data_IF_755980246470
#
_entry.id   IF_755980246470
#
_cell.length_a   1.000
_cell.length_b   1.000
_cell.length_c   1.000
_cell.angle_alpha   90.00
_cell.angle_beta   90.00
_cell.angle_gamma   90.00
#
_symmetry.space_group_name_H-M   'P 1'
#
loop_
_entity.id
_entity.type
_entity.pdbx_description
1 polymer ?
#
# COMPACT_ATOMS: atom_id res chain seq x y z
N UNK A 1 8.39 -20.67 31.55
CA UNK A 1 7.17 -19.72 30.71
C UNK A 1 7.31 -20.30 29.33
N UNK A 2 5.73 -21.02 29.03
CA UNK A 2 5.69 -21.60 27.93
C UNK A 2 5.87 -20.39 27.02
N UNK A 3 6.72 -20.32 25.72
CA UNK A 3 6.75 -19.70 24.61
C UNK A 3 5.29 -19.59 24.07
N UNK A 4 4.76 -18.62 23.14
CA UNK A 4 4.02 -18.29 22.39
C UNK A 4 4.12 -18.92 21.00
N UNK A 5 2.87 -20.35 20.95
CA UNK A 5 3.49 -21.10 19.71
C UNK A 5 2.86 -19.82 18.80
N UNK A 6 3.65 -20.36 17.49
CA UNK A 6 2.98 -18.86 16.86
C UNK A 6 1.88 -19.80 15.82
N UNK A 7 1.18 -19.24 15.79
CA UNK A 7 -0.50 -20.10 15.45
C UNK A 7 -0.14 -20.02 13.52
N UNK A 8 -0.53 -20.70 12.78
CA UNK A 8 -0.39 -20.57 11.46
C UNK A 8 -1.27 -19.82 11.04
N UNK A 9 -0.74 -18.79 9.72
CA UNK A 9 -1.72 -18.04 9.24
C UNK A 9 -3.13 -18.58 8.23
N UNK A 10 -4.25 -18.10 8.94
CA UNK A 10 -5.15 -18.22 8.40
C UNK A 10 -5.47 -18.33 7.33
N UNK A 11 -6.53 -19.07 6.49
CA UNK A 11 -7.04 -19.48 5.21
C UNK A 11 -7.21 -18.14 4.60
N UNK A 12 -7.50 -17.02 5.18
CA UNK A 12 -8.05 -15.83 4.21
C UNK A 12 -7.14 -14.44 4.30
N UNK A 13 -6.30 -14.50 4.79
CA UNK A 13 -4.81 -13.85 4.94
C UNK A 13 -4.17 -14.33 3.28
N UNK A 14 -3.73 -15.50 2.86
CA UNK A 14 -3.80 -16.21 2.14
C UNK A 14 -4.25 -15.97 0.52
N UNK A 15 -5.63 -16.20 1.11
CA UNK A 15 -6.46 -15.92 -0.12
C UNK A 15 -6.50 -14.60 -0.75
N UNK A 16 -6.53 -13.50 -0.54
CA UNK A 16 -6.59 -12.37 -1.05
C UNK A 16 -4.84 -11.75 -1.44
N UNK A 17 -4.04 -12.19 -0.39
CA UNK A 17 -2.73 -11.76 -0.70
C UNK A 17 -2.58 -12.92 -2.31
N UNK A 18 -2.75 -13.86 -2.31
CA UNK A 18 -2.74 -14.77 -3.47
C UNK A 18 -3.29 -14.03 -4.42
N UNK A 19 -4.97 -13.52 -4.59
CA UNK A 19 -5.58 -13.26 -5.45
C UNK A 19 -4.70 -12.00 -5.99
N UNK A 20 -4.71 -10.84 -5.01
CA UNK A 20 -3.59 -9.54 -5.70
C UNK A 20 -2.38 -9.85 -6.48
N UNK A 21 -1.64 -11.17 -6.09
CA UNK A 21 -0.33 -11.27 -6.56
C UNK A 21 -0.65 -12.02 -8.11
N UNK A 22 -1.66 -12.91 -8.06
CA UNK A 22 -2.34 -13.33 -9.09
C UNK A 22 -2.40 -12.57 -10.37
N UNK A 23 -3.42 -11.31 -9.82
CA UNK A 23 -4.44 -10.46 -10.77
C UNK A 23 -2.81 -9.52 -11.22
N UNK A 24 -1.81 -9.14 -10.57
CA UNK A 24 -0.71 -8.45 -10.70
C UNK A 24 0.12 -8.94 -11.69
N UNK A 25 0.48 -10.82 -11.41
CA UNK A 25 1.21 -11.46 -12.70
C UNK A 25 0.53 -10.98 -13.84
N UNK A 26 -0.85 -11.46 -13.73
CA UNK A 26 -1.57 -11.23 -15.47
C UNK A 26 -1.77 -9.72 -15.82
N UNK A 27 -2.27 -9.03 -15.11
CA UNK A 27 -1.83 -7.11 -15.87
C UNK A 27 -0.70 -7.65 -16.29
N UNK A 28 0.40 -7.32 -15.28
CA UNK A 28 1.81 -7.36 -16.66
C UNK A 28 2.00 -7.93 -17.46
N UNK A 29 1.67 -9.62 -17.54
CA UNK A 29 1.27 -10.38 -18.68
C UNK A 29 0.66 -9.82 -19.97
N UNK A 30 0.04 -9.11 -19.36
CA UNK A 30 -1.20 -8.24 -20.84
C UNK A 30 -0.46 -7.17 -21.15
N UNK A 31 0.36 -6.99 -20.33
CA UNK A 31 0.83 -5.45 -21.01
C UNK A 31 1.72 -5.92 -21.78
N UNK A 32 2.77 -6.49 -21.25
CA UNK A 32 3.99 -7.02 -22.09
C UNK A 32 3.36 -8.06 -23.77
N UNK A 33 2.29 -8.34 -23.37
CA UNK A 33 1.79 -9.16 -25.26
C UNK A 33 1.06 -8.24 -25.35
N UNK A 34 -0.09 -7.11 -25.07
CA UNK A 34 -0.33 -5.73 -25.90
C UNK A 34 0.95 -5.32 -26.26
N UNK A 35 1.84 -4.93 -26.30
CA UNK A 35 2.62 -4.20 -26.74
C UNK A 35 3.77 -4.98 -27.61
N UNK A 36 3.86 -6.61 -27.85
CA UNK A 36 4.55 -7.38 -28.63
C UNK A 36 3.23 -7.13 -29.92
N UNK A 37 1.77 -7.38 -29.81
CA UNK A 37 0.98 -7.10 -30.55
C UNK A 37 0.47 -5.87 -31.27
N UNK A 38 1.03 -4.72 -30.57
CA UNK A 38 0.82 -3.42 -31.03
C UNK A 38 -1.08 -3.22 -30.19
N UNK A 39 -1.19 -3.59 -29.65
CA UNK A 39 -2.77 -3.86 -28.64
C UNK A 39 -2.39 -2.61 -27.53
N UNK A 40 -2.96 -1.37 -27.10
CA UNK A 40 -2.78 -0.90 -26.37
C UNK A 40 -4.02 -1.17 -25.68
N UNK A 41 -3.36 -1.67 -24.05
CA UNK A 41 -3.96 -1.55 -22.82
C UNK A 41 -4.04 -0.94 -21.77
N UNK A 42 -5.33 -0.42 -21.90
CA UNK A 42 -5.83 1.14 -21.05
C UNK A 42 -5.66 0.68 -19.76
N UNK A 43 -5.45 1.69 -18.65
CA UNK A 43 -5.43 1.61 -17.27
C UNK A 43 -6.46 0.98 -16.12
N UNK A 44 -8.22 2.23 -16.97
CA UNK A 44 -9.30 1.93 -16.59
C UNK A 44 -9.54 0.22 -17.46
N UNK A 45 -9.25 -0.24 -18.39
CA UNK A 45 -9.62 -1.41 -18.68
C UNK A 45 -9.39 -2.90 -18.22
N UNK A 46 -7.83 -2.20 -17.34
CA UNK A 46 -6.97 -3.20 -16.85
C UNK A 46 -7.86 -3.30 -15.04
N UNK A 47 -7.89 -2.12 -14.90
CA UNK A 47 -8.27 -2.18 -13.09
C UNK A 47 -9.55 -2.21 -13.31
N UNK A 48 -11.15 -2.31 -14.10
CA UNK A 48 -12.48 -3.20 -14.38
C UNK A 48 -11.84 -4.40 -14.49
N UNK A 49 -11.19 -5.11 -15.42
CA UNK A 49 -10.63 -6.70 -15.09
C UNK A 49 -9.87 -6.77 -13.50
N UNK A 50 -9.29 -6.71 -13.03
CA UNK A 50 -8.31 -6.93 -11.83
C UNK A 50 -9.26 -7.15 -11.00
N UNK A 51 -10.21 -5.83 -11.12
CA UNK A 51 -11.64 -5.70 -10.05
C UNK A 51 -12.59 -6.71 -10.49
N UNK A 52 -12.61 -7.38 -11.49
CA UNK A 52 -14.49 -7.95 -11.61
C UNK A 52 -12.97 -9.47 -11.25
N UNK A 53 -11.58 -9.85 -11.72
CA UNK A 53 -11.26 -11.38 -11.25
C UNK A 53 -10.84 -11.40 -9.65
N UNK A 54 -10.90 -9.85 -8.65
CA UNK A 54 -10.50 -9.85 -7.53
C UNK A 54 -12.08 -10.55 -6.78
N UNK A 55 -13.38 -9.66 -7.12
CA UNK A 55 -14.53 -9.95 -7.18
C UNK A 55 -14.66 -11.41 -6.99
N UNK A 56 -14.74 -12.23 -8.30
CA UNK A 56 -14.65 -13.73 -8.66
C UNK A 56 -14.60 -14.67 -7.57
N UNK A 57 -12.80 -14.69 -7.10
CA UNK A 57 -12.10 -15.00 -6.61
C UNK A 57 -12.36 -14.95 -4.77
N UNK A 58 -12.72 -14.00 -4.32
CA UNK A 58 -13.00 -13.70 -3.14
C UNK A 58 -14.76 -13.29 -3.26
N UNK A 59 -15.16 -14.17 -2.74
CA UNK A 59 -17.02 -14.61 -2.61
C UNK A 59 -17.36 -12.86 -1.49
N UNK A 60 -16.40 -12.96 -0.38
CA UNK A 60 -16.69 -11.70 0.69
C UNK A 60 -16.02 -10.36 0.11
N UNK A 61 -15.87 -10.07 -1.38
CA UNK A 61 -15.41 -9.12 -1.64
C UNK A 61 -16.95 -8.45 -2.76
N UNK A 62 -17.48 -7.60 -2.43
CA UNK A 62 -18.27 -6.65 -3.08
C UNK A 62 -17.81 -5.41 -3.69
N UNK A 63 -18.30 -5.66 -5.22
CA UNK A 63 -18.07 -4.86 -5.73
C UNK A 63 -19.48 -3.46 -6.44
N UNK A 64 -19.47 -2.43 -5.90
CA UNK A 64 -20.22 -1.22 -6.59
C UNK A 64 -19.62 -0.43 -7.74
N UNK A 65 -20.12 -0.19 -8.68
CA UNK A 65 -19.33 0.92 -9.42
C UNK A 65 -20.58 2.41 -9.79
N UNK A 66 -19.77 2.85 -10.15
CA UNK A 66 -20.79 4.24 -9.90
C UNK A 66 -20.40 4.55 -11.67
N UNK A 67 -21.41 5.89 -12.30
CA UNK A 67 -21.55 6.13 -13.67
C UNK A 67 -20.18 6.57 -14.00
N UNK A 68 -19.80 7.02 -14.88
CA UNK A 68 -19.21 7.66 -15.70
C UNK A 68 -19.01 8.95 -15.44
N UNK A 69 -20.72 9.68 -15.62
CA UNK A 69 -20.54 11.19 -14.87
C UNK A 69 -20.74 11.41 -13.78
N UNK A 70 -20.07 10.73 -13.07
CA UNK A 70 -19.70 10.58 -11.35
C UNK A 70 -18.28 10.99 -11.14
N UNK A 71 -17.46 10.10 -12.16
CA UNK A 71 -16.05 9.84 -12.08
C UNK A 71 -14.80 11.38 -11.78
N UNK A 72 -15.20 12.08 -12.50
CA UNK A 72 -13.91 13.47 -12.68
C UNK A 72 -13.33 14.29 -11.19
N UNK A 73 -14.06 14.14 -10.43
CA UNK A 73 -13.72 14.92 -9.53
C UNK A 73 -12.74 14.71 -8.19
N UNK A 74 -12.55 13.44 -8.11
CA UNK A 74 -12.18 12.43 -6.52
C UNK A 74 -10.93 12.52 -7.05
N UNK A 75 -10.29 12.18 -8.47
CA UNK A 75 -9.10 11.45 -8.59
C UNK A 75 -8.55 10.31 -8.20
N UNK A 76 -9.40 9.33 -8.02
CA UNK A 76 -9.07 8.11 -7.29
C UNK A 76 -10.02 6.92 -8.13
N UNK A 77 -9.26 5.88 -8.89
CA UNK A 77 -9.58 5.14 -9.87
C UNK A 77 -10.71 4.12 -8.70
N UNK A 78 -10.39 3.84 -7.89
CA UNK A 78 -11.62 3.02 -6.81
C UNK A 78 -11.35 3.05 -5.29
N UNK A 79 -11.80 2.50 -4.26
CA UNK A 79 -12.07 2.72 -3.26
C UNK A 79 -12.04 0.96 -2.53
N UNK A 80 -11.50 1.16 -1.57
CA UNK A 80 -11.52 0.11 -0.30
C UNK A 80 -12.06 0.19 0.79
N UNK A 81 -13.38 -0.37 1.01
CA UNK A 81 -13.52 -0.35 2.28
C UNK A 81 -13.59 -1.69 3.21
N UNK A 82 -12.97 -1.62 4.17
CA UNK A 82 -12.01 -2.98 4.46
C UNK A 82 -12.46 -3.81 6.10
N UNK A 83 -13.20 -4.66 6.66
CA UNK A 83 -13.08 -5.03 7.88
C UNK A 83 -12.41 -6.29 7.96
N UNK A 84 -11.93 -6.93 9.09
CA UNK A 84 -12.43 -8.07 9.64
C UNK A 84 -13.42 -8.64 10.31
N UNK A 85 -14.88 -7.81 10.21
CA UNK A 85 -15.86 -8.75 10.36
C UNK A 85 -16.06 -8.11 11.94
N UNK A 86 -15.04 -7.35 12.57
CA UNK A 86 -15.65 -6.77 13.90
C UNK A 86 -16.42 -5.67 14.12
N UNK A 87 -17.09 -5.59 12.84
CA UNK A 87 -17.96 -4.28 12.32
C UNK A 87 -17.54 -2.75 12.45
N UNK A 88 -15.37 -2.70 12.74
CA UNK A 88 -14.39 -1.88 12.27
C UNK A 88 -14.31 -2.05 10.78
N UNK A 89 -14.26 -0.79 10.41
CA UNK A 89 -13.96 -0.78 8.99
C UNK A 89 -12.85 0.34 8.81
N UNK A 90 -12.06 0.53 7.70
CA UNK A 90 -11.19 1.60 7.16
C UNK A 90 -11.75 2.18 5.59
N UNK A 91 -10.91 2.85 5.46
CA UNK A 91 -10.90 3.63 3.93
C UNK A 91 -9.47 3.19 3.06
N UNK A 92 -9.05 3.16 2.09
CA UNK A 92 -7.76 2.95 1.33
C UNK A 92 -8.99 3.81 -0.28
N UNK A 93 -7.69 4.84 -0.59
CA UNK A 93 -8.51 5.52 -1.29
C UNK A 93 -7.37 5.48 -2.82
N UNK A 94 -7.87 4.85 -3.91
CA UNK A 94 -6.49 4.29 -5.12
C UNK A 94 -6.73 4.99 -6.48
N UNK A 95 -5.53 5.63 -6.89
CA UNK A 95 -5.44 6.08 -8.06
C UNK A 95 -4.32 4.84 -8.73
N UNK A 96 -5.07 3.87 -9.65
CA UNK A 96 -4.01 3.87 -10.77
C UNK A 96 -2.84 4.14 -11.23
N UNK A 97 -1.95 4.43 -11.85
CA UNK A 97 -0.89 4.18 -13.00
C UNK A 97 0.11 3.65 -13.54
N UNK A 98 0.10 3.45 -15.06
CA UNK A 98 0.82 2.31 -16.01
C UNK A 98 2.26 3.19 -15.92
N UNK A 99 3.03 2.17 -15.58
CA UNK A 99 4.81 3.04 -16.33
C UNK A 99 4.18 2.81 -17.48
N UNK A 100 5.06 4.36 -18.24
CA UNK A 100 5.27 4.59 -19.41
C UNK A 100 6.12 4.58 -20.01
N UNK A 101 7.50 3.76 -21.22
CA UNK A 101 8.24 3.00 -21.89
C UNK A 101 8.45 3.71 -23.26
N UNK A 102 8.68 5.56 -23.20
CA UNK A 102 8.54 5.83 -24.59
C UNK A 102 10.02 5.87 -24.83
N UNK A 103 10.42 5.67 -26.53
CA UNK A 103 11.30 5.57 -26.77
C UNK A 103 12.80 6.17 -26.05
N UNK A 104 12.31 7.13 -25.78
CA UNK A 104 13.36 8.44 -25.13
C UNK A 104 14.08 8.15 -23.41
N UNK A 105 12.96 7.12 -22.67
CA UNK A 105 13.22 7.21 -21.27
C UNK A 105 13.14 5.25 -21.34
N UNK A 106 13.83 4.43 -21.99
CA UNK A 106 13.57 3.33 -21.83
C UNK A 106 13.55 2.56 -20.21
N UNK A 107 13.91 3.26 -19.33
CA UNK A 107 13.70 3.12 -17.92
C UNK A 107 12.11 3.31 -17.28
N UNK A 108 11.62 3.88 -18.09
CA UNK A 108 10.06 4.13 -17.98
C UNK A 108 9.93 5.28 -16.72
N UNK A 109 8.17 6.02 -17.13
CA UNK A 109 8.12 7.23 -16.05
C UNK A 109 6.56 6.86 -16.00
N UNK A 110 6.02 6.95 -14.84
CA UNK A 110 5.00 7.37 -14.12
C UNK A 110 4.56 8.68 -14.78
N UNK A 111 2.94 9.10 -15.17
CA UNK A 111 3.07 9.93 -15.64
C UNK A 111 1.58 10.33 -14.13
N UNK A 112 2.18 11.48 -13.48
CA UNK A 112 1.65 11.97 -12.26
C UNK A 112 0.95 13.30 -12.50
N UNK A 113 1.44 13.94 -13.84
CA UNK A 113 1.36 15.46 -14.30
C UNK A 113 -0.08 15.19 -15.08
N UNK A 114 -1.32 14.84 -14.49
CA UNK A 114 -2.49 14.87 -14.92
C UNK A 114 -3.55 15.85 -14.30
N UNK A 115 -4.13 17.08 -15.20
CA UNK A 115 -5.00 17.81 -14.44
C UNK A 115 -6.13 17.47 -14.63
N UNK A 116 -7.07 17.73 -14.15
CA UNK A 116 -8.36 17.27 -14.61
C UNK A 116 -8.56 18.70 -14.86
N UNK A 117 -9.38 18.69 -15.79
CA UNK A 117 -10.02 20.08 -16.38
C UNK A 117 -11.25 20.75 -16.04
N UNK A 118 -12.37 19.98 -15.17
CA UNK A 118 -13.13 20.60 -14.22
C UNK A 118 -13.15 21.51 -13.78
N UNK A 119 -11.77 21.08 -13.06
CA UNK A 119 -10.92 21.78 -11.26
C UNK A 119 -9.71 22.99 -11.91
N UNK A 120 -8.92 22.46 -13.30
CA UNK A 120 -8.16 22.95 -13.12
C UNK A 120 -6.57 22.35 -12.09
N UNK A 121 -7.27 21.34 -11.08
CA UNK A 121 -6.10 21.07 -9.60
C UNK A 121 -5.33 19.55 -10.50
N UNK A 122 -4.63 19.26 -10.16
CA UNK A 122 -3.89 18.09 -9.92
C UNK A 122 -4.56 16.73 -9.49
N UNK A 123 -4.69 15.84 -10.39
CA UNK A 123 -5.97 14.31 -10.18
C UNK A 123 -5.07 13.47 -8.76
N UNK A 124 -3.84 14.53 -8.54
CA UNK A 124 -2.87 13.74 -7.09
C UNK A 124 -3.36 14.93 -6.06
N UNK A 125 -3.56 16.45 -6.43
CA UNK A 125 -4.45 16.82 -5.11
C UNK A 125 -5.70 16.49 -4.92
N UNK A 126 -6.63 16.31 -5.62
CA UNK A 126 -7.64 15.66 -5.43
C UNK A 126 -7.45 14.54 -4.28
N UNK A 127 -6.91 13.45 -4.77
CA UNK A 127 -6.37 12.25 -4.28
C UNK A 127 -6.73 12.61 -2.71
N UNK A 128 -5.49 13.07 -2.48
CA UNK A 128 -5.00 14.23 -1.19
C UNK A 128 -6.11 14.63 -0.51
N UNK A 129 -6.75 15.37 -0.96
CA UNK A 129 -8.16 15.95 -0.07
C UNK A 129 -8.87 15.53 0.07
N UNK A 130 -9.25 14.32 -0.86
CA UNK A 130 -10.73 13.59 -0.46
C UNK A 130 -9.86 12.69 0.63
N UNK A 131 -9.06 12.12 0.33
CA UNK A 131 -8.27 11.47 1.07
C UNK A 131 -8.18 11.96 2.95
N UNK A 132 -7.61 12.96 3.17
CA UNK A 132 -7.82 13.93 4.47
C UNK A 132 -9.20 14.46 4.89
N UNK A 133 -10.10 14.19 4.14
CA UNK A 133 -11.77 14.73 4.18
C UNK A 133 -12.55 13.50 4.88
N UNK A 134 -12.10 12.33 3.94
CA UNK A 134 -13.04 10.90 4.47
C UNK A 134 -11.70 10.41 6.30
N UNK A 135 -11.09 10.67 5.99
CA UNK A 135 -10.12 10.27 6.81
C UNK A 135 -9.27 8.71 6.71
N UNK A 136 -9.29 8.67 4.93
CA UNK A 136 -9.23 7.32 4.34
C UNK A 136 -7.16 7.77 4.07
N UNK A 137 -6.81 6.45 3.60
CA UNK A 137 -5.19 6.39 3.53
C UNK A 137 -5.68 6.58 1.56
N UNK A 138 -4.80 7.37 1.37
CA UNK A 138 -4.18 7.44 -0.13
C UNK A 138 -2.82 6.97 -1.06
N UNK A 139 -3.57 5.63 -1.33
CA UNK A 139 -2.33 5.10 -2.26
C UNK A 139 -2.31 4.79 -3.95
N UNK A 140 -1.26 5.17 -4.71
CA UNK A 140 -1.35 4.84 -6.05
C UNK A 140 -0.92 3.08 -6.28
N UNK A 141 -1.90 2.47 -7.43
CA UNK A 141 -1.55 1.11 -7.47
C UNK A 141 -0.58 1.53 -9.17
N UNK A 142 0.40 1.19 -8.96
CA UNK A 142 1.39 1.47 -10.00
C UNK A 142 1.38 0.08 -10.85
N UNK A 143 1.24 0.32 -12.51
CA UNK A 143 1.05 -0.81 -13.08
C UNK A 143 2.00 -0.90 -14.14
N UNK A 144 2.78 -2.05 -14.06
CA UNK A 144 4.07 -2.59 -14.40
C UNK A 144 3.89 -3.39 -15.96
N UNK A 145 4.40 -3.24 -16.98
CA UNK A 145 4.58 -4.42 -17.69
C UNK A 145 5.46 -5.53 -17.66
N UNK A 146 5.66 -7.05 -17.74
CA UNK A 146 6.39 -8.20 -17.43
C UNK A 146 7.76 -8.03 -18.29
N UNK A 147 8.39 -7.22 -17.72
CA UNK A 147 9.93 -7.26 -18.17
C UNK A 147 11.06 -8.01 -17.45
N UNK A 148 12.28 -8.55 -18.15
CA UNK A 148 13.23 -9.45 -17.91
C UNK A 148 13.91 -8.49 -17.04
N UNK A 149 14.70 -9.17 -15.85
CA UNK A 149 15.85 -8.26 -15.24
C UNK A 149 15.49 -6.35 -14.42
N UNK A 150 13.84 -6.17 -14.48
CA UNK A 150 13.41 -5.22 -14.00
C UNK A 150 12.77 -5.34 -12.74
N UNK A 151 13.53 -4.26 -11.73
CA UNK A 151 12.60 -4.58 -10.67
C UNK A 151 11.86 -3.33 -10.07
N UNK A 152 10.58 -3.49 -10.00
CA UNK A 152 9.60 -2.52 -9.67
C UNK A 152 9.33 -2.19 -8.26
N UNK A 153 10.06 -2.66 -7.51
CA UNK A 153 9.80 -2.69 -5.91
C UNK A 153 11.63 -2.74 -5.51
N UNK A 154 12.22 -2.73 -4.40
CA UNK A 154 13.27 -2.98 -3.59
C UNK A 154 13.05 -3.83 -2.60
N UNK A 155 11.58 -3.98 -2.06
CA UNK A 155 10.80 -4.76 -1.19
C UNK A 155 10.38 -5.88 -1.73
N UNK A 156 10.69 -7.43 -0.67
CA UNK A 156 10.24 -8.58 -1.14
C UNK A 156 8.96 -8.93 -0.33
N UNK A 157 8.40 -9.94 -1.03
CA UNK A 157 7.42 -10.82 0.17
C UNK A 157 7.22 -12.04 -0.06
N UNK A 158 6.77 -13.14 1.02
CA UNK A 158 6.13 -14.22 0.82
C UNK A 158 6.01 -15.05 -0.47
N UNK A 159 4.86 -14.33 -1.28
CA UNK A 159 4.39 -15.08 -2.27
C UNK A 159 5.08 -15.03 -3.67
N UNK A 160 6.20 -14.44 -3.68
CA UNK A 160 7.28 -14.45 -4.81
C UNK A 160 8.38 -13.67 -4.82
N UNK A 161 9.92 -13.96 -5.93
CA UNK A 161 10.73 -12.80 -5.94
C UNK A 161 9.92 -11.84 -6.32
N UNK A 162 10.73 -10.41 -6.19
CA UNK A 162 10.76 -9.06 -6.58
C UNK A 162 10.25 -8.93 -8.34
N UNK A 163 8.55 -9.01 -8.32
CA UNK A 163 8.06 -9.21 -9.55
C UNK A 163 6.44 -8.94 -10.06
N UNK A 164 6.09 -8.79 -8.62
CA UNK A 164 4.60 -8.07 -8.21
C UNK A 164 4.76 -7.23 -9.61
N UNK A 165 3.63 -7.22 -10.67
CA UNK A 165 3.63 -6.09 -11.88
C UNK A 165 2.41 -5.57 -11.10
N UNK A 166 2.07 -5.57 -10.20
CA UNK A 166 1.29 -3.96 -9.83
C UNK A 166 2.29 -3.70 -8.33
N UNK A 167 2.59 -2.64 -8.32
CA UNK A 167 3.01 -1.91 -6.71
C UNK A 167 2.30 -0.85 -6.05
N UNK A 168 2.21 -0.90 -4.53
CA UNK A 168 1.93 -0.17 -4.32
C UNK A 168 2.32 1.07 -3.22
N UNK A 169 2.03 2.32 -3.80
CA UNK A 169 2.92 3.42 -3.15
C UNK A 169 1.93 4.24 -2.15
N UNK A 170 2.23 4.72 -1.28
CA UNK A 170 1.44 5.85 -0.78
C UNK A 170 1.86 7.42 -1.52
N UNK A 171 0.26 8.02 -1.88
CA UNK A 171 0.32 8.78 -1.93
C UNK A 171 1.36 10.61 -1.94
N UNK A 172 1.63 10.52 -0.61
CA UNK A 172 2.31 10.91 0.42
C UNK A 172 3.94 11.39 -0.26
N UNK A 173 3.86 9.65 -0.95
CA UNK A 173 5.42 10.02 -1.29
C UNK A 173 5.39 10.80 -2.34
N UNK A 174 4.55 10.60 -3.33
CA UNK A 174 4.53 11.84 -4.60
C UNK A 174 4.33 12.91 -3.86
N UNK A 175 3.60 13.30 -3.30
CA UNK A 175 3.67 14.96 -2.77
C UNK A 175 4.83 15.60 -1.85
N UNK A 176 5.30 14.50 -1.28
CA UNK A 176 6.59 14.96 -0.34
C UNK A 176 7.84 15.42 -1.16
N UNK A 177 8.38 14.20 -1.72
CA UNK A 177 9.52 13.51 -2.68
C UNK A 177 9.80 14.06 -3.66
N UNK A 178 8.65 14.71 -4.42
CA UNK A 178 8.68 14.59 -5.42
C UNK A 178 8.52 16.48 -5.89
N UNK A 179 9.37 17.11 -6.85
CA UNK A 179 9.48 18.46 -7.03
C UNK A 179 8.12 19.08 -7.76
N UNK A 180 7.30 19.92 -7.48
CA UNK A 180 6.55 20.48 -8.55
C UNK A 180 7.06 21.70 -9.08
N UNK A 181 7.21 21.34 -10.42
CA UNK A 181 7.66 22.50 -11.19
C UNK A 181 5.92 22.65 -11.91
N UNK A 182 6.00 24.59 -11.71
CA UNK A 182 4.69 25.13 -12.10
C UNK A 182 3.38 24.32 -11.11
N UNK A 183 4.08 24.51 -10.06
CA UNK A 183 3.06 23.74 -9.24
C UNK A 183 2.36 22.32 -9.26
N UNK A 184 3.10 21.50 -10.33
CA UNK A 184 2.79 20.16 -10.54
C UNK A 184 3.94 19.37 -10.00
N UNK A 185 3.16 18.14 -9.79
CA UNK A 185 4.12 16.89 -9.65
C UNK A 185 4.50 16.60 -11.22
N UNK A 186 5.44 16.63 -11.35
CA UNK A 186 5.96 16.45 -12.82
C UNK A 186 5.72 14.65 -13.01
N UNK A 187 6.59 13.74 -13.97
CA UNK A 187 6.35 12.33 -14.42
C UNK A 187 7.32 11.44 -13.38
N UNK A 188 7.16 10.85 -12.87
CA UNK A 188 8.03 10.18 -11.86
C UNK A 188 8.97 8.89 -12.48
N UNK A 189 9.92 8.64 -12.91
CA UNK A 189 11.03 8.00 -12.94
C UNK A 189 10.43 6.85 -12.12
N UNK A 190 10.78 4.82 -12.70
CA UNK A 190 10.16 3.99 -12.12
C UNK A 190 11.24 3.91 -10.96
N UNK A 191 12.73 4.39 -11.54
CA UNK A 191 13.91 4.27 -10.48
C UNK A 191 14.11 4.95 -9.14
N UNK A 192 13.17 6.01 -8.96
CA UNK A 192 13.20 7.12 -8.29
C UNK A 192 11.90 6.65 -6.85
N UNK A 193 10.78 5.88 -7.88
CA UNK A 193 9.62 5.29 -6.77
C UNK A 193 10.15 3.73 -5.98
N UNK A 194 10.85 2.92 -6.79
CA UNK A 194 11.18 1.27 -6.57
C UNK A 194 11.29 1.38 -4.84
N UNK A 195 11.96 2.21 -4.23
CA UNK A 195 12.20 2.36 -2.54
C UNK A 195 11.33 2.55 -1.82
N UNK A 196 9.88 2.85 -2.59
CA UNK A 196 8.77 3.54 -1.54
C UNK A 196 7.51 2.33 -1.89
N UNK A 197 7.95 1.56 -3.32
CA UNK A 197 6.74 1.28 -3.84
C UNK A 197 6.47 -0.50 -3.14
N UNK A 198 5.98 -0.94 -2.61
CA UNK A 198 5.26 -2.76 -2.36
C UNK A 198 5.04 -3.16 -3.54
N UNK A 199 5.15 -4.50 -3.09
CA UNK A 199 4.16 -5.60 -4.23
C UNK A 199 2.90 -5.38 -4.01
N UNK A 200 2.17 -5.39 -4.86
CA UNK A 200 0.66 -5.40 -4.70
C UNK A 200 -0.05 -6.20 -3.43
N UNK A 201 0.53 -7.56 -3.33
CA UNK A 201 0.18 -8.49 -2.61
C UNK A 201 0.27 -8.73 -1.11
N UNK A 202 2.10 -8.02 -1.28
CA UNK A 202 2.11 -7.45 0.22
C UNK A 202 1.29 -6.93 0.80
N UNK A 203 0.60 -5.82 0.26
CA UNK A 203 -0.56 -4.81 1.72
C UNK A 203 -1.57 -6.09 2.02
N UNK A 204 -1.62 -7.11 1.55
CA UNK A 204 -2.18 -8.28 2.52
C UNK A 204 -1.97 -9.34 2.63
N UNK A 205 -0.17 -9.67 3.09
CA UNK A 205 0.49 -10.81 3.04
C UNK A 205 0.65 -10.31 4.42
N UNK A 206 1.04 -11.20 5.14
CA UNK A 206 1.62 -11.19 6.51
C UNK A 206 2.94 -10.36 6.41
N UNK A 207 3.09 -9.71 7.66
CA UNK A 207 4.21 -8.25 8.06
C UNK A 207 5.08 -8.68 6.68
N UNK A 208 5.13 -7.47 5.81
CA UNK A 208 6.76 -6.85 4.93
C UNK A 208 7.77 -8.04 5.73
N UNK A 209 8.26 -9.43 5.29
CA UNK A 209 9.35 -9.90 6.42
C UNK A 209 10.27 -9.08 6.55
N UNK A 210 10.49 -8.39 7.80
CA UNK A 210 11.82 -8.35 8.14
C UNK A 210 12.18 -9.29 8.59
N UNK A 211 13.35 -9.61 7.62
CA UNK A 211 14.17 -11.01 7.57
C UNK A 211 14.25 -11.65 8.86
N UNK A 212 14.61 -12.91 8.89
CA UNK A 212 14.99 -13.67 10.61
C UNK A 212 16.41 -12.99 10.17
N UNK A 213 16.83 -11.91 10.43
CA UNK A 213 17.45 -11.29 11.39
C UNK A 213 17.02 -11.16 12.27
N UNK A 214 17.70 -12.24 13.38
CA UNK A 214 17.13 -11.56 14.84
C UNK A 214 18.02 -10.46 15.45
N UNK A 215 17.16 -9.86 16.26
CA UNK A 215 17.88 -8.55 16.29
C UNK A 215 19.32 -9.50 17.15
N UNK A 216 20.18 -8.31 16.38
CA UNK A 216 21.59 -8.61 16.13
C UNK A 216 22.11 -8.80 17.77
N UNK A 217 22.96 -9.27 18.11
CA UNK A 217 22.67 -9.50 20.02
C UNK A 217 24.13 -7.78 20.03
N UNK A 218 23.12 -7.47 20.52
CA UNK A 218 23.91 -5.67 20.66
C UNK A 218 22.73 -4.48 20.58
N UNK A 219 22.62 -3.49 20.93
CA UNK A 219 22.16 -2.59 20.53
C UNK A 219 22.56 -1.94 18.69
N UNK A 220 21.86 -2.97 18.11
CA UNK A 220 21.54 -2.33 16.19
C UNK A 220 20.74 -1.63 16.36
N UNK A 221 20.76 -0.50 15.47
CA UNK A 221 19.72 0.27 15.01
C UNK A 221 18.47 -0.56 14.51
N UNK A 222 17.19 -0.22 14.40
CA UNK A 222 16.76 -1.03 14.07
C UNK A 222 16.58 -0.68 11.82
N UNK A 223 16.34 -1.02 11.43
CA UNK A 223 15.89 -1.18 10.23
C UNK A 223 14.91 0.27 9.90
N UNK A 224 14.94 0.95 9.10
CA UNK A 224 14.00 2.19 8.90
C UNK A 224 12.16 1.45 8.57
N UNK A 225 12.66 0.07 8.12
CA UNK A 225 11.00 -0.71 8.31
C UNK A 225 10.56 -0.93 9.57
N UNK A 226 11.63 -1.85 10.44
CA UNK A 226 11.33 -2.17 11.81
C UNK A 226 10.97 -0.71 12.29
N UNK A 227 11.96 0.05 12.24
CA UNK A 227 11.23 1.73 12.96
C UNK A 227 9.54 2.38 12.39
N UNK A 228 9.53 2.17 11.25
CA UNK A 228 8.32 2.71 10.34
C UNK A 228 6.97 1.96 11.10
N UNK A 229 7.42 0.19 11.20
CA UNK A 229 6.33 -0.66 11.87
C UNK A 229 5.97 -0.49 13.34
N UNK A 230 7.20 -0.05 14.09
CA UNK A 230 6.62 0.13 15.52
C UNK A 230 6.61 1.70 15.86
N UNK A 231 6.44 2.68 14.96
CA UNK A 231 5.99 3.99 14.75
C UNK A 231 4.45 3.67 14.80
N UNK A 232 4.01 2.79 14.20
CA UNK A 232 2.64 2.79 13.78
C UNK A 232 2.01 1.72 14.15
N UNK A 233 3.13 1.15 15.49
CA UNK A 233 2.34 0.16 16.79
C UNK A 233 2.03 1.10 17.68
N UNK A 234 2.97 2.46 18.16
CA UNK A 234 2.90 3.06 19.16
C UNK A 234 1.89 3.74 19.18
N UNK A 235 1.68 4.53 17.70
CA UNK A 235 0.53 5.84 17.95
C UNK A 235 -0.66 4.82 17.52
N UNK A 236 -0.77 3.63 16.92
CA UNK A 236 -1.78 2.78 17.44
C UNK A 236 -2.28 1.34 18.34
N UNK A 237 -1.64 2.19 19.31
CA UNK A 237 -1.47 1.08 20.43
C UNK A 237 -2.83 1.90 21.35
N UNK A 238 -3.14 3.43 21.30
CA UNK A 238 -3.58 4.06 21.59
C UNK A 238 -5.45 4.07 21.50
N UNK A 239 -5.44 2.73 20.26
CA UNK A 239 -7.35 2.95 20.62
C UNK A 239 -7.63 1.92 19.71
N UNK A 240 -7.31 1.98 17.88
CA UNK A 240 -7.80 1.99 16.63
C UNK A 240 -7.17 0.63 16.18
N UNK A 241 -6.18 0.32 16.79
CA UNK A 241 -5.38 -1.25 16.05
C UNK A 241 -6.00 -2.15 16.80
N UNK A 242 -5.78 -2.12 17.85
CA UNK A 242 -6.52 -3.36 18.91
C UNK A 242 -7.68 -3.98 18.68
N UNK A 243 -8.98 -3.17 17.53
CA UNK A 243 -10.23 -3.47 17.05
C UNK A 243 -10.18 -4.85 16.08
N UNK A 244 -8.70 -4.79 15.42
CA UNK A 244 -8.74 -5.50 14.53
C UNK A 244 -8.02 -7.34 15.04
N UNK A 245 -8.03 -8.07 14.43
CA UNK A 245 -7.53 -9.48 14.21
C UNK A 245 -6.39 -9.35 13.62
N UNK A 246 -5.42 -9.38 14.48
CA UNK A 246 -3.94 -9.25 14.12
C UNK A 246 -3.73 -10.21 12.73
N UNK A 247 -4.11 -11.38 12.85
CA UNK A 247 -4.13 -11.90 12.15
C UNK A 247 -5.18 -11.87 10.84
N UNK A 248 -5.59 -11.12 10.37
CA UNK A 248 -6.95 -10.88 9.43
C UNK A 248 -5.86 -10.39 8.17
N UNK A 249 -6.17 -9.82 7.22
CA UNK A 249 -5.88 -9.43 5.91
C UNK A 249 -6.18 -7.92 5.98
N UNK A 250 -7.69 -7.49 6.48
CA UNK A 250 -7.78 -6.33 6.55
C UNK A 250 -6.63 -5.63 7.80
N UNK A 251 -5.80 -6.06 9.14
CA UNK A 251 -5.05 -5.84 9.53
C UNK A 251 -3.64 -5.36 8.72
N UNK A 252 -3.38 -6.39 8.29
CA UNK A 252 -2.24 -6.52 7.35
C UNK A 252 -2.19 -5.19 6.27
N UNK A 253 -3.87 -5.30 5.59
CA UNK A 253 -3.80 -3.82 4.56
C UNK A 253 -3.92 -2.78 5.41
N UNK A 254 -4.46 -2.59 6.55
CA UNK A 254 -3.88 -1.50 7.39
C UNK A 254 -2.76 -0.95 7.46
N UNK A 255 -2.07 -1.89 8.60
CA UNK A 255 -0.09 -1.62 9.16
C UNK A 255 0.45 -1.21 7.33
N UNK A 256 0.46 -2.12 6.70
CA UNK A 256 1.47 -2.20 5.32
C UNK A 256 0.98 -0.53 4.76
N UNK A 257 -0.69 -0.19 4.65
CA UNK A 257 -0.60 0.98 4.38
C UNK A 257 -0.27 2.05 5.17
N UNK A 258 -0.43 2.40 6.39
CA UNK A 258 0.37 3.49 7.51
C UNK A 258 1.53 3.34 7.21
N UNK A 259 2.04 1.67 6.86
CA UNK A 259 4.14 1.84 7.30
C UNK A 259 4.26 2.38 5.58
N UNK A 260 3.89 2.25 4.84
CA UNK A 260 4.24 3.06 3.54
C UNK A 260 4.34 4.49 3.41
N UNK A 261 2.72 4.88 4.46
CA UNK A 261 2.79 6.64 4.69
C UNK A 261 4.15 7.04 5.48
N UNK A 262 4.18 6.16 6.73
CA UNK A 262 4.98 6.58 7.40
C UNK A 262 6.66 6.57 6.94
N UNK A 263 7.00 5.47 5.69
CA UNK A 263 8.26 5.54 4.89
C UNK A 263 8.11 6.87 3.95
N UNK A 264 7.08 7.48 3.34
CA UNK A 264 7.20 8.68 2.47
C UNK A 264 7.97 9.76 3.87
N UNK A 265 7.05 10.04 5.37
CA UNK A 265 7.77 10.88 5.81
C UNK A 265 8.68 10.64 6.78
N UNK A 266 9.43 9.35 7.11
CA UNK A 266 9.99 9.14 7.80
C UNK A 266 11.53 9.14 7.00
N UNK A 267 11.65 8.96 5.86
CA UNK A 267 13.10 8.92 5.03
C UNK A 267 13.65 10.95 5.87
N UNK A 268 13.17 11.55 5.64
CA UNK A 268 13.35 13.22 6.06
C UNK A 268 13.62 13.01 7.57
N UNK A 269 12.56 12.54 7.87
CA UNK A 269 12.76 12.65 9.56
C UNK A 269 13.95 11.55 10.13
N UNK A 270 14.01 10.26 9.80
CA UNK A 270 14.95 9.87 9.66
C UNK A 270 16.59 10.08 9.75
N UNK A 271 16.80 10.46 8.19
CA UNK A 271 18.35 11.34 7.63
C UNK A 271 18.59 12.29 9.28
N UNK A 272 17.17 13.45 9.50
CA UNK A 272 17.51 14.41 10.80
C UNK A 272 17.43 14.14 11.97
N UNK A 273 16.95 12.87 12.53
CA UNK A 273 16.10 12.45 13.74
C UNK A 273 16.39 11.23 14.32
N UNK A 274 17.10 10.70 13.43
CA UNK A 274 17.51 9.21 13.70
C UNK A 274 18.83 9.00 14.34
N UNK A 275 19.90 10.43 14.33
CA UNK A 275 21.42 10.26 14.70
C UNK A 275 21.27 11.04 15.95
N UNK A 276 20.09 11.55 16.36
CA UNK A 276 19.59 12.21 17.67
C UNK A 276 19.43 11.18 18.45
N UNK A 277 18.28 9.88 18.19
CA UNK A 277 18.15 9.10 18.81
C UNK A 277 19.06 8.05 19.04
N UNK A 278 20.03 7.40 18.64
CA UNK A 278 21.04 6.84 18.01
C UNK A 278 22.23 7.35 19.17
N UNK A 279 22.10 8.67 19.42
CA UNK A 279 23.17 9.23 20.03
C UNK A 279 22.88 9.28 21.30
N UNK A 280 21.30 9.60 22.04
CA UNK A 280 21.02 9.46 23.32
C UNK A 280 20.49 7.97 23.52
N UNK A 281 20.35 7.19 23.02
CA UNK A 281 20.28 5.71 23.30
C UNK A 281 21.22 5.12 22.97
N UNK A 282 22.24 5.26 22.30
CA UNK A 282 23.84 4.92 22.92
C UNK A 282 24.23 5.31 24.40
N UNK A 283 24.02 6.27 25.12
CA UNK A 283 24.33 7.27 26.15
C UNK A 283 25.36 7.49 26.12
N UNK A 284 25.58 8.19 25.22
CA UNK A 284 27.02 8.92 24.69
C UNK A 284 26.99 10.23 25.50
N UNK A 285 27.60 10.40 26.61
CA UNK A 285 27.71 11.87 27.34
C UNK A 285 28.94 12.24 26.52
N UNK A 286 28.84 13.27 25.83
CA UNK A 286 29.49 13.98 25.02
C UNK A 286 30.26 14.76 25.69
N UNK A 287 31.69 14.70 26.15
CA UNK A 287 31.65 15.70 27.16
C UNK A 287 32.19 16.92 26.79
N UNK A 288 31.48 18.45 27.41
CA UNK A 288 31.63 19.61 26.36
C UNK A 288 30.88 19.83 25.33
N UNK A 289 30.02 19.46 24.96
CA UNK A 289 28.83 20.21 23.85
C UNK A 289 28.60 21.80 24.18
N UNK A 290 28.97 22.49 23.19
CA UNK A 290 28.48 23.63 23.02
C UNK A 290 27.23 24.51 23.39
N UNK A 291 27.06 25.27 23.83
CA UNK A 291 25.18 25.67 24.15
C UNK A 291 24.64 25.72 22.78
N UNK A 292 24.80 25.64 21.38
CA UNK A 292 24.72 25.43 20.07
C UNK A 292 24.10 24.20 20.04
N UNK A 293 24.06 23.09 21.23
CA UNK A 293 23.54 21.54 21.33
C UNK A 293 22.41 21.68 21.74
N UNK A 294 22.51 21.99 22.55
CA UNK A 294 20.99 22.81 23.61
C UNK A 294 19.87 23.50 22.88
N UNK A 295 20.06 24.37 22.05
CA UNK A 295 19.64 25.31 20.58
C UNK A 295 19.04 24.02 19.90
N UNK A 296 19.88 23.15 19.82
CA UNK A 296 19.48 22.25 18.47
C UNK A 296 18.33 20.94 19.27
N UNK A 297 18.58 21.23 20.43
CA UNK A 297 17.80 19.78 21.05
C UNK A 297 16.11 20.70 21.34
N UNK A 298 16.49 22.00 21.81
CA UNK A 298 15.07 22.68 21.87
C UNK A 298 14.36 23.34 20.65
N UNK A 299 14.85 23.19 19.47
CA UNK A 299 14.76 23.14 18.20
C UNK A 299 14.22 21.99 17.85
N UNK A 300 14.78 20.94 17.89
CA UNK A 300 14.24 19.62 18.18
C UNK A 300 13.05 19.05 18.62
N UNK A 301 12.93 19.72 20.00
CA UNK A 301 11.96 19.29 21.18
C UNK A 301 10.26 20.43 20.68
N UNK A 302 10.73 21.62 20.14
CA UNK A 302 9.50 22.54 19.53
C UNK A 302 9.23 22.09 18.29
N UNK A 303 9.98 21.27 17.82
CA UNK A 303 9.88 20.40 16.15
C UNK A 303 9.26 19.60 16.13
N UNK A 304 9.28 18.67 17.34
CA UNK A 304 8.68 17.77 17.74
C UNK A 304 6.82 17.68 17.98
N UNK A 305 6.79 18.74 18.21
CA UNK A 305 5.05 19.44 18.72
C UNK A 305 4.77 19.39 17.25
N UNK A 306 5.53 20.28 16.27
CA UNK A 306 5.02 20.52 14.72
C UNK A 306 4.95 19.05 14.13
N UNK A 307 5.59 18.06 14.50
CA UNK A 307 5.56 16.42 13.84
C UNK A 307 4.34 16.54 14.29
N UNK A 308 4.10 16.19 15.57
CA UNK A 308 2.65 15.65 16.14
C UNK A 308 1.67 16.51 15.35
N UNK A 309 2.04 17.76 14.96
CA UNK A 309 0.57 18.33 14.58
C UNK A 309 0.41 17.77 13.12
N UNK A 310 1.50 17.75 12.23
CA UNK A 310 1.85 16.81 11.08
C UNK A 310 1.35 15.49 10.95
N UNK A 311 2.10 14.79 11.94
CA UNK A 311 1.40 13.24 11.95
C UNK A 311 -0.05 13.10 12.25
N UNK A 312 -0.92 13.68 13.28
CA UNK A 312 -1.99 14.05 13.84
C UNK A 312 -3.19 14.36 12.63
N UNK A 313 -2.60 15.43 11.60
CA UNK A 313 -3.88 15.84 10.84
C UNK A 313 -3.94 14.21 10.06
N UNK A 314 -3.49 13.35 9.74
CA UNK A 314 -4.16 12.30 8.73
C UNK A 314 -3.80 11.09 9.76
N UNK A 315 -4.13 10.49 10.56
CA UNK A 315 -4.99 9.64 11.11
C UNK A 315 -5.82 8.84 10.20
N UNK A 316 -5.68 7.70 10.00
CA UNK A 316 -6.54 6.70 9.45
C UNK A 316 -7.58 6.95 10.36
N UNK A 317 -9.20 7.09 9.71
CA UNK A 317 -10.47 6.85 10.77
C UNK A 317 -10.67 5.58 10.28
N UNK A 318 -11.44 5.00 11.68
CA UNK A 318 -11.47 3.65 11.81
C UNK A 318 -13.07 4.33 12.05
N UNK A 319 -13.99 3.33 11.26
CA UNK A 319 -15.38 4.05 11.36
C UNK A 319 -16.23 2.44 11.82
N UNK A 320 -17.24 2.98 12.91
CA UNK A 320 -18.07 1.95 13.04
C UNK A 320 -19.02 1.32 11.34
N UNK A 321 -20.02 0.44 11.24
CA UNK A 321 -21.05 0.10 10.41
C UNK A 321 -21.62 0.99 10.22
N UNK A 322 -22.33 1.82 11.70
CA UNK A 322 -23.27 2.34 12.04
C UNK A 322 -22.98 3.76 11.00
N UNK A 323 -21.32 4.11 11.19
CA UNK A 323 -20.94 5.58 10.41
C UNK A 323 -20.48 4.81 9.00
N UNK A 324 -20.51 3.95 8.27
CA UNK A 324 -20.27 4.29 7.00
C UNK A 324 -21.31 4.82 6.22
N UNK A 325 -20.85 4.92 4.85
CA UNK A 325 -21.62 5.91 4.06
C UNK A 325 -22.69 4.89 2.93
N UNK A 326 -24.22 5.55 3.11
CA UNK A 326 -25.20 5.36 2.34
C UNK A 326 -24.32 4.39 1.23
N UNK A 327 -23.93 4.38 0.23
CA UNK A 327 -22.99 3.62 -0.88
C UNK A 327 -22.20 2.59 -0.55
N UNK A 328 -22.11 2.83 0.62
CA UNK A 328 -21.10 1.62 1.06
C UNK A 328 -22.24 0.49 1.79
N UNK A 329 -23.07 0.72 2.50
CA UNK A 329 -24.09 -0.05 3.16
C UNK A 329 -24.96 -0.53 2.02
N UNK A 330 -25.01 0.44 1.24
CA UNK A 330 -26.11 -0.54 -0.22
C UNK A 330 -25.31 -1.64 -0.92
N UNK A 331 -23.77 -0.87 -1.58
CA UNK A 331 -23.13 -2.17 -1.43
C UNK A 331 -22.90 -3.35 -0.71
N UNK A 332 -22.77 -3.25 0.46
CA UNK A 332 -22.51 -4.36 1.11
C UNK A 332 -23.83 -5.21 1.41
N UNK A 333 -24.94 -4.88 1.07
CA UNK A 333 -26.40 -5.43 1.40
C UNK A 333 -26.82 -5.97 -0.08
N UNK A 334 -25.58 -5.85 -1.20
CA UNK A 334 -26.08 -6.03 -2.19
C UNK A 334 -27.32 -5.08 -3.26
N UNK A 335 -28.07 -4.13 -2.34
CA UNK A 335 -28.86 -3.06 -3.00
C UNK A 335 -28.43 -1.97 -3.93
N UNK A 336 -28.81 -1.78 -5.25
CA UNK A 336 -28.63 -1.00 -5.95
C UNK A 336 -27.85 0.82 -4.98
N UNK A 337 -26.87 0.96 -5.16
CA UNK A 337 -26.87 2.21 -4.79
C UNK A 337 -27.99 3.53 -5.30
N UNK A 338 -28.40 4.03 -4.32
CA UNK A 338 -29.53 4.97 -4.85
C UNK A 338 -29.02 6.52 -5.69
N UNK A 339 -29.95 6.53 -6.16
CA UNK A 339 -29.28 7.57 -7.29
C UNK A 339 -29.39 9.09 -6.66
N UNK A 340 -30.20 9.09 -5.40
CA UNK A 340 -29.63 10.25 -4.07
C UNK A 340 -29.19 9.90 -3.31
N UNK A 341 -28.37 8.74 -2.71
CA UNK A 341 -27.03 8.53 -2.30
C UNK A 341 -26.32 8.99 -2.71
N UNK A 342 -25.94 10.39 -3.08
CA UNK A 342 -25.28 11.26 -3.32
C UNK A 342 -23.56 11.11 -2.61
N UNK A 343 -22.63 10.68 -3.07
CA UNK A 343 -21.41 10.43 -2.05
C UNK A 343 -21.18 11.58 -1.11
N UNK A 344 -20.56 11.54 0.20
CA UNK A 344 -20.57 12.70 1.23
C UNK A 344 -19.82 13.65 0.53
N UNK A 345 -19.55 13.67 -0.68
CA UNK A 345 -18.92 14.79 -1.55
C UNK A 345 -19.07 15.27 -2.80
N UNK A 346 -20.81 15.38 -2.75
CA UNK A 346 -21.46 15.64 -3.74
C UNK A 346 -21.90 16.92 -4.09
N UNK A 347 -22.04 17.61 -3.08
CA UNK A 347 -21.83 19.34 -3.10
C UNK A 347 -21.04 19.31 -4.47
N UNK A 348 -20.17 18.74 -5.22
CA UNK A 348 -19.36 18.41 -6.14
C UNK A 348 -19.59 17.20 -7.19
N UNK A 349 -20.66 16.96 -7.04
CA UNK A 349 -21.49 15.81 -7.99
C UNK A 349 -19.84 15.17 -9.11
N UNK A 350 -19.50 13.90 -8.04
CA UNK A 350 -18.68 13.37 -7.48
C UNK A 350 -18.93 11.95 -7.18
N UNK A 351 -18.28 10.74 -7.82
CA UNK A 351 -18.23 9.26 -6.69
C UNK A 351 -16.84 8.89 -7.41
N UNK A 352 -15.70 7.94 -6.69
CA UNK A 352 -15.11 7.09 -7.27
C UNK A 352 -15.65 6.44 -8.21
N UNK A 353 -14.92 5.47 -9.54
CA UNK A 353 -15.04 4.81 -10.18
C UNK A 353 -15.91 3.69 -10.17
N UNK A 354 -15.52 3.29 -9.00
CA UNK A 354 -15.40 1.55 -7.93
C UNK A 354 -15.61 2.03 -6.77
N UNK A 355 -16.42 1.43 -6.01
CA UNK A 355 -16.17 0.42 -4.90
C UNK A 355 -16.01 -0.70 -4.21
N UNK A 356 -15.17 -1.31 -3.61
CA UNK A 356 -14.76 -2.35 -2.88
C UNK A 356 -15.10 -2.80 -1.58
N UNK A 357 -16.12 -3.36 -1.30
CA UNK A 357 -16.37 -3.73 -0.02
C UNK A 357 -15.76 -5.15 0.38
N UNK A 358 -15.06 -4.79 1.26
CA UNK A 358 -13.73 -6.74 2.06
C UNK A 358 -14.61 -6.85 3.05
N UNK A 359 -15.07 -7.73 3.89
CA UNK A 359 -15.54 -8.56 5.06
C UNK A 359 -14.66 -9.70 5.14
N UNK A 360 -14.15 -9.94 6.03
CA UNK A 360 -13.31 -11.05 6.73
C UNK A 360 -14.33 -12.11 7.03
N UNK A 361 -14.61 -13.08 6.94
CA UNK A 361 -15.48 -14.22 7.33
C UNK A 361 -15.26 -14.10 9.12
N UNK A 362 -16.27 -13.82 9.65
CA UNK A 362 -16.07 -13.80 11.44
C UNK A 362 -15.05 -15.31 11.22
N UNK A 363 -14.50 -15.04 12.70
CA UNK A 363 -14.03 -16.17 12.89
C UNK A 363 -15.01 -17.42 13.56
N UNK A 364 -14.93 -18.30 12.65
CA UNK A 364 -15.81 -19.59 13.30
C UNK A 364 -14.64 -20.25 14.64
N UNK A 365 -15.21 -19.68 15.46
CA UNK A 365 -14.03 -20.19 16.66
C UNK A 365 -13.98 -21.97 16.57
N UNK A 366 -12.72 -22.37 16.42
CA UNK A 366 -11.99 -23.89 16.32
C UNK A 366 -13.34 -24.48 17.25
N UNK A 367 -14.12 -24.71 16.99
CA UNK A 367 -14.49 -26.58 17.53
C UNK A 367 -13.41 -27.28 17.60
N UNK A 368 -13.08 -27.54 18.84
CA UNK A 368 -11.78 -28.43 19.04
C UNK A 368 -12.24 -29.73 18.42
N UNK A 369 -11.03 -30.18 17.32
CA UNK A 369 -11.48 -31.28 17.12
C UNK A 369 -11.03 -32.39 18.06
N UNK A 370 -11.61 -33.57 18.30
CA UNK A 370 -11.36 -34.29 19.23
C UNK A 370 -9.57 -35.12 19.18
N UNK A 371 -9.49 -35.01 19.95
CA UNK A 371 -7.75 -34.90 19.61
C UNK A 371 -7.18 -36.25 18.85
N UNK A 372 -6.84 -35.68 17.59
CA UNK A 372 -5.81 -36.30 16.60
C UNK A 372 -4.33 -35.64 16.74
N UNK A 373 -2.92 -36.28 16.40
CA UNK A 373 -2.04 -35.35 16.44
C UNK A 373 -1.58 -35.19 14.95
N UNK A 374 -1.68 -33.52 15.44
CA UNK A 374 -1.19 -33.01 13.61
C UNK A 374 0.47 -33.20 13.14
N UNK A 375 0.95 -33.80 12.30
CA UNK A 375 1.66 -33.52 11.37
C UNK A 375 1.80 -32.06 10.42
N UNK A 376 2.58 -31.46 11.27
CA UNK A 376 1.91 -29.38 10.35
C UNK A 376 3.22 -29.78 9.96
N UNK A 377 2.78 -29.54 8.42
CA UNK A 377 3.92 -28.95 7.61
C UNK A 377 3.74 -27.51 7.41
N UNK A 378 5.13 -27.14 7.98
CA UNK A 378 5.52 -25.30 8.09
C UNK A 378 5.70 -24.54 6.59
N UNK A 379 4.81 -23.79 6.39
CA UNK A 379 5.06 -23.13 4.83
C UNK A 379 5.83 -22.10 5.12
N UNK A 380 7.01 -22.32 5.94
CA UNK A 380 8.03 -21.54 6.04
C UNK A 380 8.65 -20.63 4.46
N UNK A 381 8.27 -19.34 4.59
CA UNK A 381 8.73 -19.04 3.28
C UNK A 381 10.44 -19.37 2.58
N UNK A 382 10.33 -20.14 2.15
CA UNK A 382 11.36 -20.36 1.12
C UNK A 382 12.31 -19.38 0.46
N UNK A 383 13.53 -19.05 0.50
CA UNK A 383 13.93 -17.82 -0.32
C UNK A 383 14.00 -19.04 -1.10
N UNK A 384 13.37 -18.62 -2.54
CA UNK A 384 12.89 -19.11 -3.93
C UNK A 384 14.94 -19.13 -4.48
N UNK A 385 15.58 -19.85 -4.84
CA UNK A 385 16.84 -20.00 -5.39
C UNK A 385 16.83 -19.93 -6.84
N UNK A 386 16.35 -18.49 -6.81
CA UNK A 386 16.66 -18.40 -8.61
C UNK A 386 18.27 -19.60 -9.08
N UNK A 387 17.90 -20.28 -9.85
CA UNK A 387 19.01 -21.42 -10.50
C UNK A 387 19.05 -20.34 -11.22
N UNK A 388 20.10 -19.24 -12.03
CA UNK A 388 20.23 -19.30 -13.39
C UNK A 388 20.68 -19.47 -14.12
N UNK A 389 20.06 -20.48 -14.83
CA UNK A 389 20.89 -21.57 -15.93
C UNK A 389 20.61 -20.33 -16.89
N UNK A 390 21.77 -19.98 -17.49
CA UNK A 390 22.57 -19.03 -18.28
C UNK A 390 22.78 -19.95 -19.30
N UNK A 391 21.71 -20.28 -20.54
CA UNK A 391 21.97 -20.86 -22.13
C UNK A 391 22.66 -20.06 -22.95
N UNK A 392 23.49 -20.30 -23.30
CA UNK A 392 24.24 -19.39 -24.53
C UNK A 392 23.38 -19.35 -25.72
N UNK A 393 22.45 -18.62 -25.85
CA UNK A 393 21.45 -18.31 -27.13
C UNK A 393 22.26 -17.67 -27.69
N UNK A 394 23.25 -17.69 -29.11
CA UNK A 394 24.06 -16.59 -29.75
C UNK A 394 22.68 -16.22 -30.65
N UNK A 395 22.71 -15.28 -30.39
CA UNK A 395 21.81 -14.44 -31.99
C UNK A 395 22.62 -13.95 -32.80
N UNK A 396 22.64 -14.64 -34.34
CA UNK A 396 23.26 -13.94 -35.12
C UNK A 396 22.25 -13.29 -35.75
N UNK A 397 22.71 -11.79 -35.86
CA UNK A 397 21.84 -10.98 -36.57
C UNK A 397 22.42 -11.03 -38.06
N UNK A 398 21.14 -11.65 -38.95
CA UNK A 398 21.64 -11.42 -40.41
C UNK A 398 20.73 -9.93 -40.79
N UNK A 399 21.47 -9.19 -41.03
CA UNK A 399 21.11 -8.00 -41.49
C UNK A 399 20.09 -8.11 -43.09
N UNK A 400 19.01 -7.00 -43.16
CA UNK A 400 18.19 -6.44 -44.32
C UNK A 400 18.50 -4.89 -44.24
#
# INVERSE_FOLDING_TARGET
MPTPTSSAPGPVMTRLATALFRNAQSAGRNFRDGERHNIRQGEEGTTERILLNLAKTIPELHVGAFSHREESRYGADWEWWISDGSNKWFQLVIQAKKLQTPKAHPAGKYKIKHKIRSSGMQQIDLLDLYARKSGAQSLYALYNPAARGVRYSDHRCCLGPSGDRITAVSADVFLKRFPRTKGLIDDVPLAAIREYALPWSCLANDRVATHDVPPPPGPSPLTFMQFAQWTVMQDANRDSLGTFDSTSAAYSLLVNSVTMKALAQSQDWFTRNYRHYLDDWMGVERPGQPEEWKDAQKIAISRHESSDELFAQQRIRIFDRAELPAYVSAVLSNEPIPEDVRHPFSEIDAAPKQILTLIAPPRVQPVEPPGEPQNLTNTTCYPFRVTSHQSPFQYRYLGR
#
